data_IF_429080275553
#
_entry.id   IF_429080275553
#
_cell.length_a   1.000
_cell.length_b   1.000
_cell.length_c   1.000
_cell.angle_alpha   90.00
_cell.angle_beta   90.00
_cell.angle_gamma   90.00
#
_symmetry.space_group_name_H-M   'P 1'
#
loop_
_entity.id
_entity.type
_entity.pdbx_description
1 polymer ?
#
# COMPACT_ATOMS: atom_id res chain seq x y z
N UNK A 1 16.21 9.88 2.02
CA UNK A 1 15.20 9.80 3.48
C UNK A 1 15.09 8.51 3.37
N UNK A 2 15.54 8.49 5.08
CA UNK A 2 15.76 7.13 5.86
C UNK A 2 14.64 6.23 6.24
N UNK A 3 14.82 5.60 6.98
CA UNK A 3 13.47 4.95 7.37
C UNK A 3 13.05 5.41 8.80
N UNK A 4 14.13 6.00 9.54
CA UNK A 4 13.45 7.26 10.43
C UNK A 4 12.39 8.17 9.66
N UNK A 5 12.57 8.44 8.52
CA UNK A 5 11.85 9.48 7.93
C UNK A 5 10.67 8.96 7.52
N UNK A 6 10.17 7.65 7.12
CA UNK A 6 9.36 6.93 6.68
C UNK A 6 8.00 6.74 8.46
N UNK A 7 8.90 6.64 9.60
CA UNK A 7 8.65 6.51 11.04
C UNK A 7 7.82 8.13 10.91
N UNK A 8 9.03 8.60 10.97
CA UNK A 8 8.35 10.59 11.14
C UNK A 8 7.07 10.46 10.46
N UNK A 9 7.47 10.13 8.77
CA UNK A 9 6.08 10.92 8.32
C UNK A 9 4.49 9.82 7.98
N UNK A 10 4.90 8.56 8.60
CA UNK A 10 3.40 7.94 8.75
C UNK A 10 3.45 7.42 10.18
N UNK A 11 2.32 7.98 11.00
CA UNK A 11 2.08 7.29 12.60
C UNK A 11 1.48 6.04 11.98
N UNK A 12 1.46 5.02 12.58
CA UNK A 12 1.14 4.09 13.14
C UNK A 12 -0.05 4.20 13.55
N UNK A 13 -1.45 4.02 13.29
CA UNK A 13 -2.51 3.93 14.37
C UNK A 13 -3.36 2.77 14.50
N UNK A 14 -2.33 1.75 15.08
CA UNK A 14 -3.03 0.62 16.07
C UNK A 14 -3.13 -0.45 15.60
N UNK A 15 -3.69 -0.91 13.70
CA UNK A 15 -4.04 -1.89 13.38
C UNK A 15 -2.82 -2.07 12.21
N UNK A 16 -2.58 -3.65 12.28
CA UNK A 16 -1.97 -4.72 11.64
C UNK A 16 -3.65 -4.73 10.68
N UNK A 17 -3.72 -4.34 9.23
CA UNK A 17 -4.73 -4.49 8.67
C UNK A 17 -4.62 -5.76 7.67
N UNK A 18 -3.03 -6.51 7.42
CA UNK A 18 -3.14 -7.36 6.56
C UNK A 18 -1.54 -8.11 6.74
N UNK A 19 -1.27 -9.36 6.77
CA UNK A 19 -0.11 -9.98 7.47
C UNK A 19 0.24 -11.48 5.94
N UNK A 20 1.15 -10.86 5.37
CA UNK A 20 1.68 -12.62 4.56
C UNK A 20 2.32 -12.50 3.74
N UNK A 21 2.62 -13.65 2.75
CA UNK A 21 4.01 -14.02 2.18
C UNK A 21 4.71 -12.34 1.52
N UNK A 22 3.28 -11.52 1.12
CA UNK A 22 3.65 -10.05 0.19
C UNK A 22 4.29 -9.06 1.61
N UNK A 23 4.47 -9.38 2.79
CA UNK A 23 5.02 -8.39 3.74
C UNK A 23 3.75 -7.97 4.61
N UNK A 24 3.55 -7.13 5.29
CA UNK A 24 3.03 -6.36 6.08
C UNK A 24 2.21 -5.24 5.56
N UNK A 25 0.68 -5.03 6.03
CA UNK A 25 -0.23 -3.95 5.68
C UNK A 25 -0.27 -3.34 6.76
N UNK A 26 -0.14 -1.84 7.05
CA UNK A 26 -0.90 -1.65 8.34
C UNK A 26 -1.89 -0.15 8.67
N UNK A 27 -2.79 -0.37 8.96
CA UNK A 27 -3.24 1.62 8.91
C UNK A 27 -2.39 3.01 9.47
N UNK A 28 -2.27 3.36 8.70
CA UNK A 28 -1.10 4.93 9.05
C UNK A 28 -1.53 5.78 8.90
N UNK A 29 -1.33 6.75 9.54
CA UNK A 29 -1.86 8.14 9.17
C UNK A 29 -0.61 9.24 8.44
N UNK A 30 -0.64 10.15 7.11
CA UNK A 30 0.03 10.87 6.33
C UNK A 30 0.25 11.95 7.40
N UNK A 31 1.09 12.58 7.63
CA UNK A 31 1.28 13.24 8.29
C UNK A 31 1.44 14.80 7.58
N UNK A 32 2.04 14.21 6.12
CA UNK A 32 2.17 15.68 4.91
C UNK A 32 0.69 16.07 4.20
N UNK A 33 0.05 14.83 3.86
CA UNK A 33 -0.75 14.66 3.38
C UNK A 33 -2.48 15.00 4.39
N UNK A 34 -1.95 14.94 5.71
CA UNK A 34 -3.42 14.88 6.41
C UNK A 34 -4.38 13.67 6.25
N UNK A 35 -3.78 12.40 6.31
CA UNK A 35 -5.11 11.56 5.58
C UNK A 35 -4.70 10.21 6.34
N UNK A 36 -5.97 9.41 6.20
CA UNK A 36 -5.18 7.76 6.66
C UNK A 36 -4.97 6.87 5.27
N UNK A 37 -4.13 6.09 5.49
CA UNK A 37 -4.12 5.29 4.51
C UNK A 37 -3.59 3.76 4.66
N UNK A 38 -3.16 3.02 3.73
CA UNK A 38 -2.25 1.97 4.09
C UNK A 38 -1.41 1.85 3.57
N UNK A 39 -0.40 1.40 4.77
CA UNK A 39 1.03 1.36 4.21
C UNK A 39 1.49 -0.11 4.17
N UNK A 40 2.10 -0.92 2.94
CA UNK A 40 2.06 -1.83 2.62
C UNK A 40 4.04 -1.84 2.56
N UNK A 41 4.54 -2.90 3.41
CA UNK A 41 5.84 -3.17 3.33
C UNK A 41 6.29 -4.27 2.78
N UNK A 42 7.09 -4.49 1.88
CA UNK A 42 7.64 -5.69 0.99
C UNK A 42 8.45 -5.82 0.96
N UNK A 43 9.18 -6.83 1.76
CA UNK A 43 10.33 -7.04 1.34
C UNK A 43 10.94 -7.49 0.56
N UNK A 44 12.16 -7.09 -0.37
CA UNK A 44 13.10 -7.75 -1.60
C UNK A 44 13.73 -8.59 -1.46
N UNK A 45 13.23 -9.30 -1.83
CA UNK A 45 14.95 -10.82 -2.20
C UNK A 45 14.40 -11.19 -3.12
N UNK A 46 15.55 -12.31 -4.03
CA UNK A 46 15.07 -12.55 -4.73
C UNK A 46 14.15 -13.22 -5.41
N UNK A 47 13.15 -13.68 -4.66
CA UNK A 47 12.08 -14.33 -4.85
C UNK A 47 10.88 -13.54 -5.29
N UNK A 48 10.89 -12.15 -4.42
CA UNK A 48 9.63 -11.09 -4.18
C UNK A 48 9.97 -10.12 -5.46
N UNK A 49 11.30 -9.77 -5.45
CA UNK A 49 11.81 -8.45 -6.11
C UNK A 49 11.01 -8.70 -7.66
N UNK A 50 11.20 -9.61 -8.48
CA UNK A 50 9.81 -9.63 -9.46
C UNK A 50 8.57 -9.08 -9.20
N UNK A 51 7.50 -9.64 -8.24
CA UNK A 51 6.53 -9.63 -8.13
C UNK A 51 6.39 -8.20 -7.46
N UNK A 52 6.95 -7.70 -6.45
CA UNK A 52 6.73 -6.36 -5.78
C UNK A 52 7.00 -5.35 -7.12
N UNK A 53 8.19 -5.51 -7.77
CA UNK A 53 8.26 -4.18 -8.98
C UNK A 53 7.16 -4.37 -10.07
N UNK A 54 6.77 -5.64 -10.17
CA UNK A 54 5.65 -5.30 -11.30
C UNK A 54 4.50 -5.03 -10.93
N UNK A 55 4.18 -5.10 -9.34
CA UNK A 55 2.81 -3.80 -8.88
C UNK A 55 3.15 -2.93 -8.64
N UNK A 56 3.92 -2.67 -8.20
CA UNK A 56 4.61 -1.00 -8.61
C UNK A 56 4.08 -0.33 -10.38
N UNK A 57 4.62 -1.18 -11.40
CA UNK A 57 4.55 -0.59 -12.76
C UNK A 57 3.29 -1.01 -13.04
N UNK A 58 2.03 -1.55 -12.78
CA UNK A 58 0.59 -2.12 -12.72
C UNK A 58 -0.18 -1.02 -11.72
N UNK A 59 0.32 -0.73 -10.51
CA UNK A 59 -0.16 0.55 -10.09
C UNK A 59 0.22 1.82 -10.54
N UNK A 60 1.37 1.75 -11.34
CA UNK A 60 1.45 3.02 -11.50
C UNK A 60 1.11 3.73 -12.99
N UNK A 61 0.67 2.49 -13.95
CA UNK A 61 -0.20 2.55 -15.04
C UNK A 61 -0.95 2.59 -14.63
N UNK A 62 -1.84 2.54 -13.28
CA UNK A 62 -3.66 2.77 -13.49
C UNK A 62 -3.66 4.02 -13.01
N UNK A 63 -2.79 4.28 -12.48
CA UNK A 63 -2.66 6.01 -11.32
C UNK A 63 -3.24 6.38 -12.80
N UNK A 64 -2.03 6.76 -13.66
CA UNK A 64 -1.77 7.51 -14.97
C UNK A 64 -2.92 7.92 -16.02
N UNK A 65 -4.03 6.33 -16.01
CA UNK A 65 -4.80 6.61 -16.41
C UNK A 65 -6.04 7.13 -15.46
N UNK A 66 -5.67 7.07 -14.71
CA UNK A 66 -7.10 7.74 -13.26
C UNK A 66 -7.00 9.27 -14.01
N UNK A 67 -5.36 10.11 -13.58
CA UNK A 67 -5.21 11.07 -13.97
C UNK A 67 -5.93 11.81 -15.48
N UNK A 68 -6.30 10.64 -16.45
CA UNK A 68 -6.02 10.93 -17.52
C UNK A 68 -7.72 11.00 -17.90
N UNK A 69 -8.48 9.75 -17.81
CA UNK A 69 -9.48 9.30 -17.70
C UNK A 69 -10.47 9.24 -17.00
N UNK A 70 -10.14 8.93 -15.70
CA UNK A 70 -11.03 8.85 -14.30
C UNK A 70 -11.18 7.05 -14.59
N UNK A 71 -10.40 6.24 -14.93
CA UNK A 71 -10.44 5.02 -15.41
C UNK A 71 -9.88 4.28 -14.08
N UNK A 72 -9.56 4.46 -12.88
CA UNK A 72 -8.93 3.31 -11.81
C UNK A 72 -10.20 3.68 -10.98
N UNK A 73 -10.71 4.82 -10.47
CA UNK A 73 -12.02 4.99 -9.92
C UNK A 73 -13.47 3.90 -10.38
N UNK A 74 -13.36 4.38 -11.58
CA UNK A 74 -14.77 3.66 -12.25
C UNK A 74 -14.48 2.15 -11.99
N UNK A 75 -13.41 1.44 -12.07
CA UNK A 75 -12.92 0.20 -11.98
C UNK A 75 -12.34 -0.09 -10.84
N UNK A 76 -12.95 0.48 -10.19
CA UNK A 76 -12.72 0.27 -8.29
C UNK A 76 -11.09 -0.37 -8.12
N UNK A 77 -10.54 0.08 -8.90
CA UNK A 77 -8.52 -0.16 -8.45
C UNK A 77 -7.96 0.22 -7.50
N UNK A 78 -7.18 0.06 -6.94
CA UNK A 78 -6.79 0.68 -5.54
C UNK A 78 -5.94 1.75 -6.45
N UNK A 79 -5.87 2.79 -5.49
CA UNK A 79 -5.16 3.90 -5.60
C UNK A 79 -3.95 3.75 -5.09
N UNK A 80 -2.54 4.24 -5.52
CA UNK A 80 -1.26 4.34 -5.16
C UNK A 80 -1.33 5.40 -4.94
N UNK A 81 -0.90 6.30 -3.61
CA UNK A 81 -0.29 7.64 -3.24
C UNK A 81 1.16 8.02 -3.90
N UNK A 82 1.82 7.00 -3.60
CA UNK A 82 3.23 6.90 -3.15
C UNK A 82 3.75 5.40 -3.30
N UNK A 83 5.13 5.73 -3.90
CA UNK A 83 6.10 4.20 -3.64
C UNK A 83 7.23 4.85 -3.24
N UNK A 84 7.96 4.25 -2.20
CA UNK A 84 9.34 4.05 -1.84
C UNK A 84 10.36 2.91 -1.85
N UNK A 85 11.27 3.44 -2.16
CA UNK A 85 12.49 1.81 -2.61
C UNK A 85 13.10 2.25 -1.14
N UNK A 86 13.37 2.15 -0.02
CA UNK A 86 14.49 1.79 0.86
C UNK A 86 15.30 0.40 1.42
N UNK A 87 16.32 0.47 1.55
CA UNK A 87 17.32 -1.07 0.99
C UNK A 87 16.63 -1.87 0.80
N UNK A 88 16.49 -2.81 1.23
CA UNK A 88 15.57 -4.42 1.31
C UNK A 88 14.46 -4.53 1.28
N UNK A 89 13.54 -3.08 1.35
CA UNK A 89 12.25 -2.74 1.78
C UNK A 89 11.69 -1.59 -0.04
N UNK A 90 10.50 -2.18 -0.04
CA UNK A 90 9.68 -1.40 -0.73
C UNK A 90 8.25 -1.10 0.09
N UNK A 91 7.93 0.44 -0.31
CA UNK A 91 7.14 0.75 0.70
C UNK A 91 5.70 1.11 -0.28
N UNK A 92 4.58 0.64 0.00
CA UNK A 92 3.46 1.04 -0.85
C UNK A 92 2.93 2.04 -0.26
N UNK A 93 2.28 3.59 0.07
CA UNK A 93 1.17 3.87 0.39
C UNK A 93 -0.11 4.06 -0.55
N UNK A 94 -0.65 3.35 -0.50
CA UNK A 94 -2.50 2.82 -0.37
C UNK A 94 -3.23 3.76 -0.14
N UNK A 95 -4.38 4.04 -1.03
CA UNK A 95 -5.67 4.44 -0.21
C UNK A 95 -5.97 3.20 0.32
N UNK A 96 -6.77 3.74 1.57
CA UNK A 96 -7.42 2.97 3.03
C UNK A 96 -8.19 2.30 2.56
N UNK A 97 -8.93 1.30 2.18
CA UNK A 97 -9.97 0.58 2.14
C UNK A 97 -10.44 -0.38 3.32
N UNK A 98 -12.17 -0.40 2.98
CA UNK A 98 -12.45 -1.75 4.62
C UNK A 98 -12.25 -2.81 4.31
N UNK A 99 -12.72 -3.50 5.39
CA UNK A 99 -12.72 -5.32 5.60
C UNK A 99 -12.47 -5.50 4.42
N UNK A 100 -11.50 -6.72 4.11
CA UNK A 100 -11.34 -7.75 3.34
C UNK A 100 -13.14 -8.73 2.81
N UNK A 101 -13.24 -9.22 1.92
CA UNK A 101 -14.04 -10.02 1.93
C UNK A 101 -14.10 -10.99 2.96
N UNK A 102 -12.98 -11.73 2.75
CA UNK A 102 -11.97 -12.94 3.66
C UNK A 102 -12.38 -12.42 4.91
N UNK A 103 -11.72 -11.70 5.60
CA UNK A 103 -12.67 -10.76 6.96
C UNK A 103 -14.11 -11.24 7.12
N UNK A 104 -14.78 -10.14 6.30
CA UNK A 104 -15.69 -10.11 6.20
C UNK A 104 -16.55 -12.13 6.54
N UNK A 105 -16.14 -12.89 5.80
CA UNK A 105 -16.65 -14.12 6.29
C UNK A 105 -16.08 -14.87 7.40
N UNK A 106 -14.93 -14.66 7.77
CA UNK A 106 -14.29 -15.26 9.05
C UNK A 106 -15.27 -14.64 10.06
N UNK A 107 -15.88 -13.41 10.22
CA UNK A 107 -16.83 -13.48 11.46
C UNK A 107 -18.17 -14.08 11.70
N UNK A 108 -18.52 -14.58 10.04
CA UNK A 108 -19.79 -14.87 10.07
C UNK A 108 -20.35 -16.11 10.51
N UNK A 109 -19.13 -16.82 10.19
CA UNK A 109 -19.01 -18.36 10.48
C UNK A 109 -17.88 -18.62 11.35
#
# INVERSE_FOLDING_TARGET
MTINDVEVRFEYQGDNIGQGNFGLVIHAYDSDNNKCCALKTSEIDERTVNAVQREYEVLNYFNTLEEQQGFAARNRIIKMHEMKHEDNYMYFLLELGGRSVGEYYRQKF
#
